data_IF_395406817568
#
_entry.id   IF_395406817568
#
_cell.length_a   1.000
_cell.length_b   1.000
_cell.length_c   1.000
_cell.angle_alpha   90.00
_cell.angle_beta   90.00
_cell.angle_gamma   90.00
#
_symmetry.space_group_name_H-M   'P 1'
#
loop_
_entity.id
_entity.type
_entity.pdbx_description
1 polymer ?
2 water ?
#
# COMPACT_ATOMS: atom_id res chain seq x y z
N UNK A 5 14.70 29.59 -4.92
CA UNK A 5 14.40 29.39 -3.48
C UNK A 5 13.42 28.23 -3.32
N UNK A 6 12.24 28.39 -3.92
CA UNK A 6 11.19 27.38 -3.86
C UNK A 6 11.52 26.12 -4.66
N UNK A 7 12.05 26.29 -5.87
CA UNK A 7 12.39 25.15 -6.70
C UNK A 7 13.55 24.39 -6.07
N UNK A 8 14.46 25.11 -5.42
CA UNK A 8 15.59 24.48 -4.76
C UNK A 8 15.06 23.62 -3.61
N UNK A 9 14.07 24.15 -2.90
CA UNK A 9 13.45 23.44 -1.79
C UNK A 9 12.78 22.18 -2.32
N UNK A 10 12.04 22.34 -3.40
CA UNK A 10 11.32 21.24 -4.03
C UNK A 10 12.25 20.12 -4.49
N UNK A 11 13.36 20.50 -5.13
CA UNK A 11 14.30 19.51 -5.63
C UNK A 11 14.95 18.71 -4.50
N UNK A 12 15.27 19.39 -3.40
CA UNK A 12 15.88 18.73 -2.25
C UNK A 12 14.86 17.83 -1.56
N UNK A 13 13.60 18.27 -1.49
CA UNK A 13 12.55 17.48 -0.86
C UNK A 13 12.24 16.25 -1.73
N UNK A 14 12.23 16.44 -3.04
CA UNK A 14 11.96 15.35 -3.96
C UNK A 14 13.07 14.30 -3.88
N UNK A 15 14.32 14.76 -3.83
CA UNK A 15 15.46 13.85 -3.72
C UNK A 15 15.40 13.08 -2.40
N UNK A 16 15.02 13.77 -1.33
CA UNK A 16 14.93 13.16 -0.01
C UNK A 16 13.81 12.11 0.06
N UNK A 17 12.67 12.41 -0.54
CA UNK A 17 11.54 11.49 -0.54
C UNK A 17 11.91 10.19 -1.25
N UNK A 18 12.58 10.32 -2.38
CA UNK A 18 13.00 9.16 -3.15
C UNK A 18 14.11 8.39 -2.44
N UNK A 19 15.12 9.11 -1.99
CA UNK A 19 16.28 8.53 -1.31
C UNK A 19 15.94 7.82 0.00
N UNK A 20 15.16 8.49 0.84
CA UNK A 20 14.79 7.94 2.14
C UNK A 20 13.63 6.94 2.14
N UNK A 21 12.58 7.24 1.38
CA UNK A 21 11.40 6.38 1.39
C UNK A 21 10.95 5.80 0.06
N UNK A 22 11.71 6.03 -1.01
CA UNK A 22 11.38 5.51 -2.33
C UNK A 22 10.07 6.09 -2.87
N UNK A 23 9.68 7.24 -2.31
CA UNK A 23 8.46 7.92 -2.73
C UNK A 23 8.76 8.75 -3.97
N UNK A 24 7.84 8.72 -4.93
CA UNK A 24 7.97 9.49 -6.17
C UNK A 24 6.75 10.38 -6.32
N UNK A 25 6.98 11.65 -6.60
CA UNK A 25 5.88 12.60 -6.72
C UNK A 25 6.01 13.51 -7.93
N UNK A 26 4.87 14.02 -8.44
CA UNK A 26 4.84 14.91 -9.59
C UNK A 26 5.31 16.29 -9.10
N UNK A 27 6.15 16.97 -9.89
CA UNK A 27 6.64 18.29 -9.46
C UNK A 27 5.55 19.32 -9.17
N UNK A 28 4.45 19.28 -9.93
CA UNK A 28 3.36 20.24 -9.73
C UNK A 28 2.71 20.05 -8.36
N UNK A 29 2.49 18.80 -7.97
CA UNK A 29 1.90 18.52 -6.67
C UNK A 29 2.85 18.95 -5.56
N UNK A 30 4.13 18.65 -5.75
CA UNK A 30 5.16 18.98 -4.76
C UNK A 30 5.30 20.48 -4.50
N UNK A 31 5.40 21.28 -5.56
CA UNK A 31 5.55 22.71 -5.36
C UNK A 31 4.31 23.29 -4.68
N UNK A 32 3.14 22.76 -5.02
CA UNK A 32 1.91 23.24 -4.42
C UNK A 32 1.88 22.82 -2.96
N UNK A 33 2.44 21.64 -2.68
CA UNK A 33 2.48 21.14 -1.31
C UNK A 33 3.38 22.01 -0.46
N UNK A 34 4.50 22.45 -1.03
CA UNK A 34 5.44 23.29 -0.30
C UNK A 34 4.82 24.65 0.00
N UNK A 35 4.12 25.20 -0.98
CA UNK A 35 3.46 26.49 -0.80
C UNK A 35 2.41 26.37 0.30
N UNK A 36 1.63 25.29 0.26
CA UNK A 36 0.59 25.07 1.25
C UNK A 36 1.17 24.97 2.66
N UNK A 37 2.30 24.28 2.79
CA UNK A 37 2.94 24.10 4.09
C UNK A 37 3.48 25.42 4.64
N UNK A 38 3.98 26.28 3.76
CA UNK A 38 4.50 27.57 4.19
C UNK A 38 3.36 28.44 4.70
N UNK A 39 2.23 28.40 3.99
CA UNK A 39 1.06 29.18 4.37
C UNK A 39 0.42 28.68 5.66
N UNK A 40 0.59 27.39 5.95
CA UNK A 40 0.02 26.81 7.17
C UNK A 40 0.86 27.15 8.39
N UNK A 41 2.17 27.14 8.21
CA UNK A 41 3.09 27.44 9.30
C UNK A 41 3.33 28.93 9.45
N UNK A 42 2.73 29.71 8.55
CA UNK A 42 2.90 31.16 8.57
C UNK A 42 4.39 31.47 8.50
N UNK A 43 5.17 30.45 8.16
CA UNK A 43 6.61 30.59 8.06
C UNK A 43 7.08 30.28 6.65
N UNK A 44 7.80 31.23 6.07
CA UNK A 44 8.34 31.07 4.73
C UNK A 44 9.74 30.48 4.84
N UNK A 45 10.28 30.47 6.05
CA UNK A 45 11.63 29.97 6.28
C UNK A 45 11.79 28.77 7.21
N UNK A 46 11.25 27.63 6.81
CA UNK A 46 11.39 26.40 7.59
C UNK A 46 12.69 25.77 7.12
N UNK A 47 13.33 24.97 7.97
CA UNK A 47 14.56 24.32 7.56
C UNK A 47 14.19 23.30 6.48
N UNK A 48 15.18 22.80 5.75
CA UNK A 48 14.90 21.81 4.72
C UNK A 48 14.40 20.54 5.41
N UNK A 49 15.06 20.19 6.51
CA UNK A 49 14.71 19.00 7.27
C UNK A 49 13.25 19.01 7.71
N UNK A 50 12.79 20.16 8.18
CA UNK A 50 11.41 20.29 8.63
C UNK A 50 10.43 20.28 7.46
N UNK A 51 10.84 20.87 6.33
CA UNK A 51 9.99 20.89 5.14
C UNK A 51 9.86 19.46 4.62
N UNK A 52 10.98 18.75 4.57
CA UNK A 52 10.99 17.37 4.09
C UNK A 52 10.03 16.51 4.90
N UNK A 53 10.08 16.67 6.21
CA UNK A 53 9.24 15.91 7.13
C UNK A 53 7.76 16.19 6.91
N UNK A 54 7.41 17.47 6.76
CA UNK A 54 6.02 17.84 6.56
C UNK A 54 5.50 17.45 5.19
N UNK A 55 6.37 17.45 4.18
CA UNK A 55 5.95 17.04 2.84
C UNK A 55 5.64 15.54 2.85
N UNK A 56 6.50 14.77 3.51
CA UNK A 56 6.31 13.33 3.60
C UNK A 56 5.00 13.02 4.33
N UNK A 57 4.75 13.76 5.40
CA UNK A 57 3.53 13.55 6.16
C UNK A 57 2.30 13.89 5.33
N UNK A 58 2.40 14.94 4.52
CA UNK A 58 1.27 15.31 3.67
C UNK A 58 1.04 14.17 2.67
N UNK A 59 2.13 13.62 2.14
CA UNK A 59 2.03 12.53 1.18
C UNK A 59 1.33 11.31 1.79
N UNK A 60 1.70 10.97 3.03
CA UNK A 60 1.11 9.84 3.73
C UNK A 60 -0.40 9.98 3.89
N UNK A 61 -0.86 11.22 3.97
CA UNK A 61 -2.28 11.52 4.13
C UNK A 61 -2.96 11.82 2.80
N UNK A 62 -2.21 11.72 1.70
CA UNK A 62 -2.77 12.02 0.39
C UNK A 62 -3.29 10.81 -0.38
N UNK A 63 -4.40 11.00 -1.09
CA UNK A 63 -4.97 9.92 -1.91
C UNK A 63 -4.13 9.92 -3.18
N UNK A 64 -3.42 8.83 -3.43
CA UNK A 64 -2.56 8.76 -4.60
C UNK A 64 -3.26 9.10 -5.92
N UNK A 65 -4.58 8.96 -5.98
CA UNK A 65 -5.29 9.31 -7.21
C UNK A 65 -5.14 10.80 -7.54
N UNK A 66 -4.96 11.64 -6.52
CA UNK A 66 -4.80 13.08 -6.73
C UNK A 66 -3.53 13.41 -7.51
N UNK A 67 -2.50 12.60 -7.32
CA UNK A 67 -1.23 12.85 -7.97
C UNK A 67 -1.18 12.54 -9.46
N UNK A 68 -2.01 11.60 -9.92
CA UNK A 68 -2.01 11.24 -11.34
C UNK A 68 -0.57 11.00 -11.76
N UNK A 69 0.14 10.21 -10.95
CA UNK A 69 1.55 9.92 -11.19
C UNK A 69 1.78 8.41 -11.16
N UNK A 70 1.90 7.78 -12.34
CA UNK A 70 2.12 6.33 -12.41
C UNK A 70 3.40 5.85 -11.76
N UNK A 71 3.29 4.77 -11.01
CA UNK A 71 4.44 4.19 -10.32
C UNK A 71 4.74 2.81 -10.88
N UNK A 72 3.70 1.99 -10.98
CA UNK A 72 3.84 0.62 -11.47
C UNK A 72 4.17 0.56 -12.95
N UNK A 73 4.97 -0.45 -13.35
CA UNK A 73 5.35 -0.60 -14.75
C UNK A 73 4.13 -0.82 -15.62
N UNK A 74 4.17 -0.25 -16.82
CA UNK A 74 3.09 -0.37 -17.78
C UNK A 74 3.02 -1.82 -18.27
N UNK A 75 1.90 -2.48 -18.04
CA UNK A 75 1.75 -3.85 -18.50
C UNK A 75 1.73 -4.93 -17.44
N UNK A 76 1.67 -4.54 -16.17
CA UNK A 76 1.65 -5.53 -15.10
C UNK A 76 0.31 -6.28 -15.06
N UNK A 77 -0.76 -5.59 -15.46
CA UNK A 77 -2.08 -6.21 -15.46
C UNK A 77 -2.33 -7.07 -16.71
N UNK A 78 -1.49 -6.90 -17.73
CA UNK A 78 -1.65 -7.65 -18.97
C UNK A 78 -0.85 -8.96 -19.02
N UNK A 79 0.20 -9.05 -18.22
CA UNK A 79 1.03 -10.26 -18.19
C UNK A 79 0.40 -11.27 -17.23
N UNK A 80 -0.01 -12.44 -17.75
CA UNK A 80 -0.64 -13.50 -16.96
C UNK A 80 0.17 -13.98 -15.77
N UNK A 81 1.48 -14.11 -15.96
CA UNK A 81 2.35 -14.56 -14.89
C UNK A 81 3.73 -13.97 -15.08
N UNK A 82 4.32 -13.47 -14.00
CA UNK A 82 5.63 -12.87 -14.12
C UNK A 82 6.23 -12.45 -12.79
N UNK A 83 7.19 -11.55 -12.88
CA UNK A 83 7.87 -11.04 -11.71
C UNK A 83 8.02 -9.54 -11.81
N UNK A 84 7.81 -8.88 -10.68
CA UNK A 84 7.94 -7.44 -10.60
C UNK A 84 9.18 -7.12 -9.77
N UNK A 85 10.01 -6.21 -10.26
CA UNK A 85 11.21 -5.80 -9.55
C UNK A 85 11.18 -4.29 -9.32
N UNK A 86 11.71 -3.85 -8.18
CA UNK A 86 11.75 -2.43 -7.88
C UNK A 86 11.16 -2.01 -6.55
N UNK A 87 11.15 -0.70 -6.31
CA UNK A 87 10.62 -0.12 -5.08
C UNK A 87 9.38 0.72 -5.42
N UNK A 88 8.24 0.38 -4.83
CA UNK A 88 7.00 1.10 -5.10
C UNK A 88 6.29 1.49 -3.82
N UNK A 89 6.22 2.79 -3.56
CA UNK A 89 5.54 3.30 -2.37
C UNK A 89 4.10 3.48 -2.80
N UNK A 90 3.29 2.46 -2.56
CA UNK A 90 1.89 2.45 -2.98
C UNK A 90 0.86 2.73 -1.87
N UNK A 91 -0.41 2.58 -2.23
CA UNK A 91 -1.52 2.85 -1.32
C UNK A 91 -2.48 1.68 -1.22
N UNK A 92 -2.92 1.39 0.01
CA UNK A 92 -3.89 0.34 0.26
C UNK A 92 -5.25 1.02 0.35
N UNK A 93 -6.10 0.81 -0.66
CA UNK A 93 -7.44 1.39 -0.64
C UNK A 93 -8.26 0.65 0.41
N UNK A 94 -8.03 -0.66 0.53
CA UNK A 94 -8.74 -1.48 1.50
C UNK A 94 -8.13 -2.88 1.52
N UNK A 95 -8.41 -3.62 2.58
CA UNK A 95 -7.94 -5.00 2.70
C UNK A 95 -8.90 -5.79 3.58
N UNK A 96 -8.89 -7.10 3.41
CA UNK A 96 -9.76 -7.99 4.18
C UNK A 96 -9.20 -9.41 4.10
N UNK A 97 -9.44 -10.23 5.12
CA UNK A 97 -8.96 -11.60 5.09
C UNK A 97 -9.92 -12.41 4.24
N UNK A 98 -9.41 -13.07 3.21
CA UNK A 98 -10.28 -13.87 2.36
C UNK A 98 -10.24 -15.33 2.76
N UNK A 99 -9.30 -15.69 3.63
CA UNK A 99 -9.17 -17.07 4.06
C UNK A 99 -10.31 -17.54 4.96
N UNK A 100 -10.54 -16.82 6.05
CA UNK A 100 -11.60 -17.17 7.00
C UNK A 100 -12.97 -17.32 6.33
N UNK A 101 -13.37 -16.36 5.48
CA UNK A 101 -14.68 -16.48 4.82
C UNK A 101 -14.78 -17.73 3.92
N UNK A 102 -13.73 -18.02 3.17
CA UNK A 102 -13.74 -19.19 2.29
C UNK A 102 -13.78 -20.47 3.14
N UNK A 103 -12.92 -20.53 4.14
CA UNK A 103 -12.87 -21.69 5.02
C UNK A 103 -14.25 -21.94 5.61
N UNK A 104 -14.88 -20.88 6.09
CA UNK A 104 -16.20 -20.97 6.69
C UNK A 104 -17.19 -21.64 5.74
N UNK A 105 -17.25 -21.13 4.51
CA UNK A 105 -18.15 -21.66 3.50
C UNK A 105 -17.89 -23.15 3.29
N UNK A 106 -16.62 -23.52 3.18
CA UNK A 106 -16.24 -24.91 2.97
C UNK A 106 -16.69 -25.80 4.12
N UNK A 107 -16.56 -25.30 5.35
CA UNK A 107 -16.97 -26.05 6.54
C UNK A 107 -18.44 -26.44 6.45
N UNK A 108 -19.29 -25.48 6.13
CA UNK A 108 -20.71 -25.75 6.01
C UNK A 108 -20.95 -26.78 4.91
N UNK A 109 -20.24 -26.63 3.80
CA UNK A 109 -20.37 -27.56 2.68
C UNK A 109 -19.74 -28.90 3.04
N UNK A 110 -18.81 -28.88 3.99
CA UNK A 110 -18.12 -30.08 4.43
C UNK A 110 -19.11 -31.05 5.06
N UNK A 111 -19.81 -30.58 6.09
CA UNK A 111 -20.79 -31.42 6.76
C UNK A 111 -21.93 -31.79 5.83
N UNK A 112 -22.69 -30.79 5.42
CA UNK A 112 -23.83 -30.99 4.53
C UNK A 112 -23.44 -31.83 3.32
N UNK A 123 -12.17 -54.68 17.45
CA UNK A 123 -12.49 -53.27 17.60
C UNK A 123 -12.73 -52.55 16.28
N UNK A 124 -12.76 -51.22 16.38
CA UNK A 124 -12.93 -50.28 15.27
C UNK A 124 -12.17 -48.98 15.55
N UNK A 125 -11.30 -48.57 14.63
CA UNK A 125 -10.54 -47.33 14.77
C UNK A 125 -10.80 -46.41 13.57
N UNK A 126 -11.05 -45.13 13.81
CA UNK A 126 -11.30 -44.19 12.73
C UNK A 126 -10.30 -43.04 12.74
N UNK A 127 -9.55 -42.89 11.64
CA UNK A 127 -8.56 -41.82 11.52
C UNK A 127 -9.22 -40.46 11.73
N UNK A 128 -8.65 -39.64 12.60
CA UNK A 128 -9.14 -38.27 12.81
C UNK A 128 -8.01 -37.27 12.48
N UNK A 129 -7.47 -37.31 11.25
CA UNK A 129 -6.42 -36.55 10.56
C UNK A 129 -6.47 -35.03 10.73
N UNK A 130 -5.71 -34.60 11.71
CA UNK A 130 -5.51 -33.23 12.08
C UNK A 130 -5.61 -32.32 10.86
N UNK A 131 -6.35 -31.22 11.00
CA UNK A 131 -6.55 -30.24 9.92
C UNK A 131 -6.52 -28.87 10.55
N UNK A 132 -5.35 -28.25 10.61
CA UNK A 132 -5.25 -26.94 11.23
C UNK A 132 -5.95 -25.88 10.38
N UNK A 133 -6.29 -24.78 11.04
CA UNK A 133 -6.94 -23.64 10.43
C UNK A 133 -6.06 -23.08 9.33
N UNK A 134 -6.60 -22.95 8.10
CA UNK A 134 -5.79 -22.39 7.02
C UNK A 134 -5.35 -21.01 7.49
N UNK A 135 -4.08 -20.66 7.28
CA UNK A 135 -3.57 -19.37 7.74
C UNK A 135 -4.24 -18.15 7.11
N UNK A 136 -4.11 -17.01 7.79
CA UNK A 136 -4.70 -15.77 7.32
C UNK A 136 -4.26 -15.46 5.89
N UNK A 137 -5.18 -14.91 5.10
CA UNK A 137 -4.92 -14.56 3.71
C UNK A 137 -5.42 -13.14 3.47
N UNK A 138 -4.61 -12.14 3.79
CA UNK A 138 -5.04 -10.78 3.57
C UNK A 138 -4.96 -10.47 2.08
N UNK A 139 -6.02 -9.86 1.55
CA UNK A 139 -6.05 -9.49 0.14
C UNK A 139 -6.12 -7.98 0.13
N UNK A 140 -5.09 -7.35 -0.42
CA UNK A 140 -5.04 -5.90 -0.48
C UNK A 140 -5.44 -5.34 -1.84
N UNK A 141 -6.23 -4.28 -1.82
CA UNK A 141 -6.63 -3.61 -3.05
C UNK A 141 -5.63 -2.45 -3.11
N UNK A 142 -4.63 -2.59 -3.97
CA UNK A 142 -3.57 -1.61 -4.10
C UNK A 142 -3.71 -0.70 -5.31
N UNK A 143 -3.05 0.44 -5.25
CA UNK A 143 -3.07 1.39 -6.36
C UNK A 143 -1.90 2.34 -6.24
N UNK A 144 -1.44 2.84 -7.38
CA UNK A 144 -0.38 3.83 -7.39
C UNK A 144 -1.10 5.12 -7.78
N UNK A 145 -2.43 5.04 -7.82
CA UNK A 145 -3.25 6.19 -8.16
C UNK A 145 -3.72 6.19 -9.61
N UNK A 146 -3.09 5.36 -10.43
CA UNK A 146 -3.42 5.25 -11.85
C UNK A 146 -4.01 3.87 -12.14
N UNK A 147 -3.32 2.82 -11.72
CA UNK A 147 -3.82 1.46 -11.93
C UNK A 147 -4.12 0.83 -10.59
N UNK A 148 -5.06 -0.11 -10.58
CA UNK A 148 -5.41 -0.81 -9.36
C UNK A 148 -4.96 -2.25 -9.56
N UNK A 149 -4.38 -2.84 -8.52
CA UNK A 149 -3.92 -4.21 -8.61
C UNK A 149 -4.12 -4.83 -7.24
N UNK A 150 -4.09 -6.15 -7.15
CA UNK A 150 -4.28 -6.80 -5.87
C UNK A 150 -2.98 -7.31 -5.27
N UNK A 151 -2.95 -7.39 -3.95
CA UNK A 151 -1.78 -7.87 -3.25
C UNK A 151 -2.20 -8.93 -2.25
N UNK A 152 -1.80 -10.16 -2.50
CA UNK A 152 -2.15 -11.27 -1.63
C UNK A 152 -1.04 -11.59 -0.63
N UNK A 153 -1.43 -11.89 0.60
CA UNK A 153 -0.46 -12.27 1.62
C UNK A 153 -0.11 -13.72 1.28
N UNK A 154 0.88 -13.89 0.41
CA UNK A 154 1.32 -15.20 -0.07
C UNK A 154 1.99 -16.03 1.02
N UNK A 155 2.63 -15.34 1.95
CA UNK A 155 3.29 -15.96 3.10
C UNK A 155 2.93 -15.05 4.25
N UNK A 156 2.98 -15.57 5.49
CA UNK A 156 2.63 -14.70 6.62
C UNK A 156 3.38 -13.37 6.62
N UNK A 157 2.64 -12.28 6.80
CA UNK A 157 3.22 -10.94 6.86
C UNK A 157 2.58 -10.28 8.08
N UNK A 158 3.12 -10.56 9.27
CA UNK A 158 2.60 -10.01 10.53
C UNK A 158 2.40 -8.49 10.58
N UNK A 159 3.28 -7.73 9.94
CA UNK A 159 3.12 -6.29 9.98
C UNK A 159 1.81 -5.83 9.35
N UNK A 160 1.21 -6.67 8.52
CA UNK A 160 -0.08 -6.30 7.91
C UNK A 160 -1.22 -6.87 8.76
N UNK A 161 -2.35 -6.17 8.80
CA UNK A 161 -3.51 -6.63 9.56
C UNK A 161 -4.79 -6.01 9.02
N UNK A 162 -5.91 -6.67 9.27
CA UNK A 162 -7.20 -6.22 8.77
C UNK A 162 -7.68 -4.86 9.24
N UNK A 163 -7.04 -4.28 10.25
CA UNK A 163 -7.48 -2.98 10.72
C UNK A 163 -6.72 -1.77 10.16
N UNK A 164 -5.75 -2.02 9.29
CA UNK A 164 -5.01 -0.93 8.68
C UNK A 164 -6.04 -0.05 7.98
N UNK A 165 -6.00 1.26 8.24
CA UNK A 165 -6.98 2.15 7.62
C UNK A 165 -6.85 2.33 6.11
N UNK A 166 -7.99 2.53 5.43
CA UNK A 166 -7.97 2.73 3.98
C UNK A 166 -7.09 3.96 3.71
N UNK A 167 -6.21 3.86 2.73
CA UNK A 167 -5.33 4.97 2.42
C UNK A 167 -3.91 4.73 2.94
N UNK A 168 -3.75 3.71 3.79
CA UNK A 168 -2.45 3.35 4.34
C UNK A 168 -1.44 3.25 3.21
N UNK A 169 -0.26 3.81 3.41
CA UNK A 169 0.79 3.76 2.40
C UNK A 169 1.70 2.59 2.74
N UNK A 170 2.07 1.83 1.72
CA UNK A 170 2.89 0.65 1.92
C UNK A 170 4.01 0.59 0.90
N UNK A 171 5.21 0.21 1.33
CA UNK A 171 6.31 0.08 0.40
C UNK A 171 6.36 -1.37 -0.09
N UNK A 172 6.29 -1.56 -1.40
CA UNK A 172 6.34 -2.88 -2.02
C UNK A 172 7.70 -2.91 -2.71
N UNK A 173 8.55 -3.88 -2.36
CA UNK A 173 9.88 -3.91 -2.96
C UNK A 173 10.52 -5.28 -3.11
N UNK A 174 11.60 -5.32 -3.89
CA UNK A 174 12.32 -6.56 -4.11
C UNK A 174 11.86 -7.27 -5.36
N UNK A 175 11.92 -8.60 -5.33
CA UNK A 175 11.48 -9.42 -6.45
C UNK A 175 10.13 -9.98 -6.03
N UNK A 176 9.08 -9.63 -6.76
CA UNK A 176 7.74 -10.10 -6.41
C UNK A 176 7.03 -10.82 -7.55
N UNK A 177 6.65 -12.07 -7.30
CA UNK A 177 5.96 -12.86 -8.31
C UNK A 177 4.51 -12.38 -8.38
N UNK A 178 3.93 -12.41 -9.57
CA UNK A 178 2.55 -11.99 -9.69
C UNK A 178 1.80 -12.92 -10.63
N UNK A 179 0.50 -13.04 -10.40
CA UNK A 179 -0.33 -13.92 -11.21
C UNK A 179 -1.71 -13.31 -11.41
N UNK A 180 -2.13 -13.20 -12.66
CA UNK A 180 -3.45 -12.67 -12.96
C UNK A 180 -3.83 -11.39 -12.18
N UNK A 181 -2.94 -10.41 -12.22
CA UNK A 181 -3.20 -9.14 -11.55
C UNK A 181 -3.11 -9.14 -10.04
N UNK A 182 -2.47 -10.17 -9.48
CA UNK A 182 -2.33 -10.25 -8.03
C UNK A 182 -0.87 -10.47 -7.65
N UNK A 183 -0.36 -9.61 -6.78
CA UNK A 183 1.02 -9.72 -6.33
C UNK A 183 1.07 -10.77 -5.22
N UNK A 184 2.04 -11.68 -5.30
CA UNK A 184 2.18 -12.71 -4.27
C UNK A 184 3.20 -12.14 -3.28
N UNK A 185 2.69 -11.41 -2.29
CA UNK A 185 3.55 -10.76 -1.31
C UNK A 185 4.11 -11.66 -0.22
N UNK A 186 5.38 -11.43 0.11
CA UNK A 186 6.07 -12.16 1.17
C UNK A 186 6.58 -11.11 2.16
N UNK A 187 6.84 -11.49 3.42
CA UNK A 187 7.32 -10.54 4.42
C UNK A 187 8.46 -9.64 3.96
N UNK A 188 9.39 -10.21 3.19
CA UNK A 188 10.54 -9.42 2.74
C UNK A 188 10.24 -8.42 1.62
N UNK A 189 8.98 -8.34 1.18
CA UNK A 189 8.62 -7.40 0.11
C UNK A 189 7.76 -6.26 0.62
N UNK A 190 7.48 -6.25 1.92
CA UNK A 190 6.60 -5.24 2.48
C UNK A 190 7.09 -4.45 3.69
N UNK A 191 6.80 -3.15 3.67
CA UNK A 191 7.13 -2.26 4.79
C UNK A 191 5.95 -1.29 4.86
N UNK A 192 5.32 -1.18 6.02
CA UNK A 192 4.18 -0.28 6.16
C UNK A 192 4.67 1.12 6.48
N UNK A 193 4.30 2.09 5.64
CA UNK A 193 4.72 3.47 5.86
C UNK A 193 3.71 4.24 6.71
N UNK A 194 2.48 3.75 6.74
CA UNK A 194 1.44 4.39 7.53
C UNK A 194 0.57 5.41 6.81
N UNK A 195 -0.05 6.30 7.57
CA UNK A 195 -0.92 7.29 6.97
C UNK A 195 -2.33 6.75 6.78
N UNK A 196 -3.18 7.57 6.18
CA UNK A 196 -4.56 7.20 5.93
C UNK A 196 -5.15 8.30 5.08
N UNK A 197 -6.23 8.00 4.37
CA UNK A 197 -6.87 9.02 3.55
C UNK A 197 -8.26 9.21 4.12
N UNK A 198 -8.45 10.32 4.82
CA UNK A 198 -9.71 10.64 5.45
C UNK A 198 -10.88 10.42 4.48
N UNK A 199 -10.73 10.95 3.27
CA UNK A 199 -11.74 10.82 2.23
C UNK A 199 -12.17 9.38 2.00
N UNK A 200 -11.23 8.44 2.12
CA UNK A 200 -11.53 7.01 1.93
C UNK A 200 -12.13 6.35 3.17
N UNK A 201 -11.71 6.80 4.35
CA UNK A 201 -12.21 6.24 5.60
C UNK A 201 -13.72 6.39 5.67
N UNK A 202 -14.24 7.39 4.98
CA UNK A 202 -15.68 7.63 4.96
C UNK A 202 -16.40 6.61 4.11
N UNK A 203 -15.70 6.05 3.12
CA UNK A 203 -16.29 5.06 2.22
C UNK A 203 -16.45 3.67 2.81
N UNK A 204 -15.36 3.11 3.31
CA UNK A 204 -15.37 1.76 3.86
C UNK A 204 -15.94 1.60 5.27
N UNK A 205 -16.07 2.70 6.00
CA UNK A 205 -16.60 2.64 7.36
C UNK A 205 -18.12 2.64 7.35
N UNK A 206 -18.70 2.51 6.16
CA UNK A 206 -20.15 2.51 5.99
C UNK A 206 -20.67 1.08 5.85
N UNK A 207 -20.00 0.31 4.99
CA UNK A 207 -20.35 -1.08 4.72
C UNK A 207 -21.27 -1.71 5.77
#
# INVERSE_FOLDING_TARGET
>A
SGGRNVTSIALRAETWLLAAWHVKVPPMWLEACINWIQEENNNVNLSQAQMNKQVFEQWLLTDLRDLEHPLLPDGILEIPKGELNGFYALQINSLVDVSQPAYSQIQKLRGKNTTNDLVTAEAQVTPKPWEAKPSRMLMLQLTDGIVQIQGMEYQPIPILHSDLPPGTKILIYGNISFRLGVLLLKPENVKVLGGEVDALLEEYAQEKVLARLIGE
#
